data_IF_388058748407
#
_entry.id   IF_388058748407
#
_cell.length_a   1.000
_cell.length_b   1.000
_cell.length_c   1.000
_cell.angle_alpha   90.00
_cell.angle_beta   90.00
_cell.angle_gamma   90.00
#
_symmetry.space_group_name_H-M   'P 1'
#
loop_
_entity.id
_entity.type
_entity.pdbx_description
1 polymer ?
#
# COMPACT_ATOMS: atom_id res chain seq x y z
N UNK A 1 11.44 12.33 7.55
CA UNK A 1 12.09 10.94 6.55
C UNK A 1 11.29 10.87 5.61
N UNK A 2 11.48 10.61 4.28
CA UNK A 2 10.68 10.25 3.09
C UNK A 2 9.45 9.00 3.57
N UNK A 3 10.07 7.95 4.07
CA UNK A 3 9.46 6.69 4.41
C UNK A 3 8.68 6.88 5.40
N UNK A 4 9.09 7.96 6.12
CA UNK A 4 8.15 8.19 7.21
C UNK A 4 6.81 8.71 6.76
N UNK A 5 6.74 9.51 5.93
CA UNK A 5 5.52 10.46 5.09
C UNK A 5 4.37 9.30 4.61
N UNK A 6 5.47 8.08 3.88
CA UNK A 6 4.51 7.11 2.65
C UNK A 6 4.27 6.34 3.70
N UNK A 7 4.78 5.86 4.77
CA UNK A 7 3.90 4.91 5.89
C UNK A 7 2.74 5.58 6.88
N UNK A 8 2.43 6.60 6.66
CA UNK A 8 1.60 7.71 7.38
C UNK A 8 0.24 8.20 6.38
N UNK A 9 0.68 9.06 5.23
CA UNK A 9 -0.41 9.29 4.33
C UNK A 9 -0.76 8.21 3.50
N UNK A 10 -0.13 6.81 3.08
CA UNK A 10 -0.69 5.69 2.41
C UNK A 10 -1.09 4.28 3.39
N UNK A 11 -0.86 4.89 4.68
CA UNK A 11 -1.35 3.37 5.12
C UNK A 11 -2.88 3.14 4.76
N UNK A 12 -4.11 3.28 4.68
CA UNK A 12 -4.99 3.04 4.27
C UNK A 12 -4.77 1.53 3.15
N UNK A 13 -4.06 2.03 2.20
CA UNK A 13 -3.93 0.96 0.92
C UNK A 13 -3.01 -0.12 1.71
N UNK A 14 -2.11 0.20 1.93
CA UNK A 14 -0.75 -0.76 2.71
C UNK A 14 -1.86 -1.96 4.21
N UNK A 15 -2.58 -0.96 4.93
CA UNK A 15 -3.76 -2.19 5.51
C UNK A 15 -4.16 -2.74 5.03
N UNK A 16 -5.28 -2.27 3.82
CA UNK A 16 -6.02 -3.38 3.18
C UNK A 16 -5.23 -4.43 1.97
N UNK A 17 -4.06 -3.93 2.03
CA UNK A 17 -3.27 -4.87 1.36
C UNK A 17 -3.06 -6.28 2.10
N UNK A 18 -2.69 -5.81 3.39
CA UNK A 18 -2.35 -6.86 4.46
C UNK A 18 -3.39 -7.56 5.11
N UNK A 19 -5.06 -6.63 5.08
CA UNK A 19 -6.13 -7.75 5.29
C UNK A 19 -6.58 -8.45 4.36
N UNK A 20 -6.54 -8.06 2.95
CA UNK A 20 -6.56 -9.04 1.99
C UNK A 20 -5.71 -10.11 1.60
N UNK A 21 -4.60 -9.98 2.19
CA UNK A 21 -3.28 -11.23 2.09
C UNK A 21 -3.75 -11.83 3.47
N UNK A 22 -4.01 -11.45 4.65
CA UNK A 22 -4.55 -12.52 5.58
C UNK A 22 -5.58 -13.30 5.40
N UNK A 23 -6.83 -12.93 4.78
CA UNK A 23 -8.14 -13.65 3.96
C UNK A 23 -7.62 -14.47 2.62
N UNK A 24 -6.61 -14.54 2.50
CA UNK A 24 -6.19 -15.26 0.78
C UNK A 24 -4.61 -15.57 0.54
N UNK A 25 -3.83 -15.84 2.03
CA UNK A 25 -2.92 -16.70 1.80
C UNK A 25 -2.63 -16.92 0.85
N UNK A 26 -3.17 -18.08 0.16
CA UNK A 26 -3.27 -18.89 -1.06
C UNK A 26 -3.23 -18.38 -2.19
N UNK A 27 -3.70 -17.55 -2.39
CA UNK A 27 -4.04 -16.54 -3.45
C UNK A 27 -3.59 -14.57 -3.69
N UNK A 28 -2.51 -14.52 -3.14
CA UNK A 28 -1.56 -13.04 -3.00
C UNK A 28 -1.60 -12.90 -4.28
N UNK A 29 -2.06 -12.96 -5.56
CA UNK A 29 -2.31 -12.26 -6.83
C UNK A 29 -3.57 -11.33 -6.74
N UNK A 30 -4.64 -11.70 -5.62
CA UNK A 30 -6.05 -11.27 -6.25
C UNK A 30 -5.82 -10.19 -4.87
N UNK A 31 -4.74 -9.70 -4.36
CA UNK A 31 -4.44 -8.53 -3.64
C UNK A 31 -3.63 -7.74 -4.15
N UNK A 32 -3.57 -7.93 -5.70
CA UNK A 32 -1.97 -6.77 -6.40
C UNK A 32 -3.19 -5.25 -6.64
N UNK A 33 -4.10 -5.22 -6.80
CA UNK A 33 -4.62 -4.21 -6.90
C UNK A 33 -4.35 -3.28 -5.61
N UNK A 34 -4.45 -3.84 -4.35
CA UNK A 34 -4.20 -2.62 -3.25
C UNK A 34 -2.71 -2.73 -3.02
N UNK A 35 -1.75 -3.51 -3.15
CA UNK A 35 -0.66 -2.90 -3.54
C UNK A 35 0.05 -2.03 -4.43
N UNK A 36 -0.78 -1.69 -5.81
CA UNK A 36 -0.45 -0.60 -6.79
C UNK A 36 -1.34 0.07 -6.33
N UNK A 37 -2.40 0.55 -5.40
CA UNK A 37 -2.54 1.52 -4.76
C UNK A 37 -1.79 2.09 -3.57
N UNK A 38 -1.39 1.37 -3.15
CA UNK A 38 0.23 1.77 -2.30
C UNK A 38 1.03 2.10 -2.90
N UNK A 39 1.50 2.00 -3.88
CA UNK A 39 2.81 2.01 -4.83
C UNK A 39 2.49 3.50 -5.48
N UNK A 40 1.44 3.71 -5.73
CA UNK A 40 0.99 5.20 -6.59
C UNK A 40 0.38 5.88 -5.17
N UNK A 41 0.00 6.12 -4.39
CA UNK A 41 0.36 6.83 -3.48
C UNK A 41 2.03 7.30 -2.72
N UNK A 42 2.43 6.12 -2.68
CA UNK A 42 4.10 6.35 -2.06
C UNK A 42 5.08 7.27 -3.77
N UNK A 43 3.91 7.20 -4.79
CA UNK A 43 4.78 7.78 -5.91
C UNK A 43 4.07 9.25 -5.62
N UNK A 44 3.12 9.93 -5.25
CA UNK A 44 2.82 10.81 -5.06
C UNK A 44 3.41 11.72 -4.13
N UNK A 45 3.27 10.86 -2.83
CA UNK A 45 4.03 11.38 -1.37
C UNK A 45 5.35 11.72 -1.83
N UNK A 46 6.16 10.87 -2.66
CA UNK A 46 7.93 11.58 -3.20
C UNK A 46 7.86 12.62 -4.55
N UNK A 47 6.87 12.83 -5.11
CA UNK A 47 6.34 14.24 -5.85
C UNK A 47 5.96 15.05 -5.29
N UNK A 48 5.93 15.33 -4.10
CA UNK A 48 5.51 16.45 -3.08
C UNK A 48 6.39 16.83 -2.21
N UNK A 49 7.18 16.19 -2.05
CA UNK A 49 8.67 16.42 -1.13
C UNK A 49 9.68 17.01 -1.88
#
# INVERSE_FOLDING_TARGET
PMVQQIRQDCAEPFAAFEQCLKENEAAVLNCSDRVDAFLRCAERVKLSA
#
